data_IF_518722573716
#
_entry.id   IF_518722573716
#
_cell.length_a   1.000
_cell.length_b   1.000
_cell.length_c   1.000
_cell.angle_alpha   90.00
_cell.angle_beta   90.00
_cell.angle_gamma   90.00
#
_symmetry.space_group_name_H-M   'P 1'
#
loop_
_entity.id
_entity.type
_entity.pdbx_description
1 polymer ?
#
# COMPACT_ATOMS: atom_id res chain seq x y z
N UNK A 1 -71.84 155.14 -15.11
CA UNK A 1 -72.46 154.62 -16.39
C UNK A 1 -71.88 154.46 -17.21
N UNK A 2 -71.38 153.41 -18.37
CA UNK A 2 -71.77 152.29 -17.80
C UNK A 2 -70.38 151.16 -18.61
N UNK A 3 -70.18 150.00 -18.73
CA UNK A 3 -70.96 148.78 -17.79
C UNK A 3 -69.78 147.75 -17.58
N UNK A 4 -69.92 146.55 -17.34
CA UNK A 4 -69.14 145.35 -17.04
C UNK A 4 -69.47 144.63 -18.76
N UNK A 5 -68.51 144.12 -19.21
CA UNK A 5 -68.43 142.35 -19.26
C UNK A 5 -67.38 141.60 -19.67
N UNK A 6 -67.01 140.82 -19.03
CA UNK A 6 -66.51 139.32 -19.37
C UNK A 6 -64.99 138.69 -20.13
N UNK A 7 -64.50 137.90 -19.95
CA UNK A 7 -63.35 137.33 -19.94
C UNK A 7 -62.96 136.45 -21.43
N UNK A 8 -61.91 136.64 -21.84
CA UNK A 8 -61.09 135.56 -22.71
C UNK A 8 -59.70 135.52 -22.61
N UNK A 9 -59.05 134.14 -21.93
CA UNK A 9 -57.44 134.76 -22.15
C UNK A 9 -57.05 133.18 -23.37
N UNK A 10 -56.23 133.57 -24.35
CA UNK A 10 -56.13 132.52 -25.23
C UNK A 10 -54.22 132.31 -25.18
N UNK A 11 -54.52 130.91 -25.08
CA UNK A 11 -52.33 130.25 -24.70
C UNK A 11 -51.79 130.82 -25.62
N UNK A 12 -50.51 131.04 -25.73
CA UNK A 12 -49.24 130.99 -26.52
C UNK A 12 -48.73 130.36 -27.10
N UNK A 13 -48.88 129.58 -28.62
CA UNK A 13 -48.09 128.49 -29.20
C UNK A 13 -46.76 127.54 -28.91
N UNK A 14 -46.27 128.49 -28.77
CA UNK A 14 -44.78 128.37 -28.74
C UNK A 14 -44.63 127.42 -27.35
N UNK A 15 -44.89 127.85 -26.07
CA UNK A 15 -44.44 127.15 -24.91
C UNK A 15 -45.35 125.81 -24.78
N UNK A 16 -45.70 125.68 -25.81
CA UNK A 16 -46.96 124.23 -25.85
C UNK A 16 -45.59 123.17 -26.90
N UNK A 17 -45.06 123.94 -27.54
CA UNK A 17 -43.97 123.23 -28.29
C UNK A 17 -43.06 122.24 -27.71
N UNK A 18 -42.08 123.32 -26.94
CA UNK A 18 -41.30 122.96 -25.97
C UNK A 18 -41.41 121.71 -24.58
N UNK A 19 -42.71 121.89 -24.34
CA UNK A 19 -42.70 120.90 -22.96
C UNK A 19 -43.48 119.86 -23.80
N UNK A 20 -44.14 119.46 -24.61
CA UNK A 20 -44.56 118.58 -25.62
C UNK A 20 -43.01 117.61 -26.21
N UNK A 21 -41.88 118.42 -26.28
CA UNK A 21 -40.54 117.82 -27.03
C UNK A 21 -40.49 116.96 -25.71
N UNK A 22 -40.14 117.98 -24.68
CA UNK A 22 -39.53 117.55 -23.44
C UNK A 22 -40.00 115.94 -22.40
N UNK A 23 -41.38 115.87 -22.29
CA UNK A 23 -42.27 114.98 -22.44
C UNK A 23 -41.92 114.13 -23.07
N UNK A 24 -41.78 114.15 -24.62
CA UNK A 24 -41.90 112.85 -25.72
C UNK A 24 -40.28 112.40 -25.67
N UNK A 25 -39.39 113.16 -24.90
CA UNK A 25 -37.87 112.83 -24.73
C UNK A 25 -38.13 111.87 -23.34
N UNK A 26 -38.76 112.20 -22.23
CA UNK A 26 -39.20 111.04 -21.32
C UNK A 26 -39.07 110.17 -21.48
N UNK A 27 -40.46 109.98 -22.39
CA UNK A 27 -41.15 108.95 -22.36
C UNK A 27 -40.60 108.03 -23.61
N UNK A 28 -39.96 108.52 -24.20
CA UNK A 28 -38.61 107.97 -25.12
C UNK A 28 -37.86 107.09 -24.35
N UNK A 29 -37.06 107.82 -23.58
CA UNK A 29 -36.34 107.28 -22.22
C UNK A 29 -37.03 106.43 -21.08
N UNK A 30 -37.96 106.72 -21.11
CA UNK A 30 -38.61 105.42 -19.84
C UNK A 30 -39.05 104.21 -21.08
N UNK A 31 -39.66 104.33 -21.95
CA UNK A 31 -39.96 102.98 -23.03
C UNK A 31 -38.97 102.67 -23.18
N UNK A 32 -37.48 103.15 -23.38
CA UNK A 32 -36.66 102.79 -24.17
C UNK A 32 -35.70 102.02 -23.22
N UNK A 33 -35.37 102.78 -21.74
CA UNK A 33 -34.98 102.05 -20.72
C UNK A 33 -35.63 100.69 -20.18
N UNK A 34 -37.47 100.53 -20.07
CA UNK A 34 -38.01 99.36 -19.84
C UNK A 34 -37.83 98.51 -21.14
N UNK A 35 -37.34 98.33 -21.99
CA UNK A 35 -37.08 97.46 -23.12
C UNK A 35 -35.86 96.71 -23.31
N UNK A 36 -34.51 97.87 -22.48
CA UNK A 36 -33.35 97.74 -22.32
C UNK A 36 -33.40 96.52 -21.30
N UNK A 37 -34.08 96.90 -20.12
CA UNK A 37 -33.98 96.22 -19.01
C UNK A 37 -35.11 94.78 -19.30
N UNK A 38 -35.77 94.46 -20.17
CA UNK A 38 -36.41 93.35 -20.38
C UNK A 38 -35.29 92.34 -21.17
N UNK A 39 -34.90 93.24 -21.98
CA UNK A 39 -33.81 91.83 -22.95
C UNK A 39 -32.40 91.67 -21.91
N UNK A 40 -32.12 92.67 -21.04
CA UNK A 40 -31.25 92.28 -19.91
C UNK A 40 -31.41 91.32 -19.13
N UNK A 41 -33.19 91.29 -18.41
CA UNK A 41 -33.49 90.32 -17.79
C UNK A 41 -33.69 88.82 -18.69
N UNK A 42 -33.83 88.87 -19.83
CA UNK A 42 -34.19 88.00 -20.68
C UNK A 42 -32.56 87.04 -20.87
N UNK A 43 -31.94 87.84 -21.46
CA UNK A 43 -30.14 87.79 -21.24
C UNK A 43 -29.44 87.22 -20.33
N UNK A 44 -29.94 87.35 -18.75
CA UNK A 44 -29.92 86.87 -17.41
C UNK A 44 -30.18 85.55 -17.19
N UNK A 45 -31.57 85.20 -17.84
CA UNK A 45 -32.22 83.91 -17.63
C UNK A 45 -31.58 83.43 -19.03
N UNK A 46 -31.31 83.46 -19.80
CA UNK A 46 -30.56 82.36 -21.19
C UNK A 46 -29.15 82.64 -20.58
N UNK A 47 -28.53 83.21 -20.18
CA UNK A 47 -27.06 82.83 -19.57
C UNK A 47 -27.22 81.64 -18.08
N UNK A 48 -28.17 81.78 -17.42
CA UNK A 48 -28.67 80.99 -16.27
C UNK A 48 -29.11 79.69 -16.55
N UNK A 49 -29.86 79.37 -17.89
CA UNK A 49 -30.24 78.28 -18.26
C UNK A 49 -29.07 77.56 -19.12
N UNK A 50 -28.00 78.55 -19.95
CA UNK A 50 -27.01 77.75 -20.36
C UNK A 50 -26.12 77.66 -19.48
N UNK A 51 -25.68 78.10 -18.25
CA UNK A 51 -24.91 77.60 -17.14
C UNK A 51 -25.29 76.61 -16.71
N UNK A 52 -26.57 76.20 -16.62
CA UNK A 52 -27.43 74.83 -15.92
C UNK A 52 -27.15 73.60 -16.57
N UNK A 53 -27.45 74.12 -17.52
CA UNK A 53 -26.75 73.17 -19.16
C UNK A 53 -25.65 72.46 -18.86
N UNK A 54 -24.62 73.44 -18.65
CA UNK A 54 -23.19 73.45 -18.97
C UNK A 54 -23.00 72.59 -17.76
N UNK A 55 -23.46 72.64 -16.79
CA UNK A 55 -23.01 72.07 -15.05
C UNK A 55 -23.93 70.70 -14.97
N UNK A 56 -24.87 70.69 -15.44
CA UNK A 56 -25.70 69.76 -15.74
C UNK A 56 -24.56 68.27 -16.88
N UNK A 57 -24.14 68.73 -17.90
CA UNK A 57 -23.39 67.57 -18.49
C UNK A 57 -22.24 67.42 -18.03
N UNK A 58 -21.57 68.27 -17.27
CA UNK A 58 -20.32 68.38 -16.76
C UNK A 58 -20.36 66.99 -15.82
N UNK A 59 -21.75 67.51 -14.51
CA UNK A 59 -21.93 66.48 -13.54
C UNK A 59 -21.98 65.22 -14.19
N UNK A 60 -23.05 64.78 -15.21
CA UNK A 60 -23.74 64.06 -15.50
C UNK A 60 -22.13 62.92 -15.97
N UNK A 61 -21.52 63.61 -17.06
CA UNK A 61 -20.39 63.04 -17.58
C UNK A 61 -19.35 62.44 -16.20
N UNK A 62 -19.48 63.09 -14.92
CA UNK A 62 -18.47 62.30 -13.91
C UNK A 62 -19.10 61.26 -12.83
N UNK A 63 -20.53 61.43 -12.81
CA UNK A 63 -21.40 60.55 -12.15
C UNK A 63 -21.52 59.59 -13.48
N UNK A 64 -21.40 59.40 -14.84
CA UNK A 64 -21.13 58.04 -15.75
C UNK A 64 -19.27 57.59 -15.72
N UNK A 65 -18.46 58.40 -15.75
CA UNK A 65 -17.43 58.01 -14.95
C UNK A 65 -16.97 57.45 -13.61
N UNK A 66 -17.96 57.29 -12.57
CA UNK A 66 -17.87 57.40 -11.34
C UNK A 66 -18.40 55.92 -11.09
N UNK A 67 -19.56 55.65 -12.44
CA UNK A 67 -20.47 54.74 -12.37
C UNK A 67 -19.97 53.22 -12.99
N UNK A 68 -19.07 53.99 -14.21
CA UNK A 68 -18.04 52.95 -14.81
C UNK A 68 -16.94 52.22 -14.12
N UNK A 69 -16.19 53.64 -13.21
CA UNK A 69 -15.39 53.02 -12.18
C UNK A 69 -15.44 52.03 -11.21
N UNK A 70 -17.01 52.78 -10.80
CA UNK A 70 -17.87 51.56 -9.53
C UNK A 70 -17.96 50.09 -10.00
N UNK A 71 -18.40 49.75 -11.55
CA UNK A 71 -18.42 48.39 -12.30
C UNK A 71 -17.62 47.71 -12.79
N UNK A 72 -16.49 48.69 -12.89
CA UNK A 72 -14.54 47.58 -12.91
C UNK A 72 -14.27 47.40 -11.75
N UNK A 73 -14.64 47.96 -10.25
CA UNK A 73 -13.81 47.95 -9.37
C UNK A 73 -14.92 46.43 -8.99
N UNK A 74 -16.20 46.28 -9.29
CA UNK A 74 -16.99 45.31 -8.91
C UNK A 74 -17.03 44.13 -10.04
N UNK A 75 -16.00 44.49 -10.64
CA UNK A 75 -16.18 43.04 -11.86
C UNK A 75 -14.70 42.33 -11.02
N UNK A 76 -13.67 43.33 -10.76
CA UNK A 76 -12.28 43.10 -10.49
C UNK A 76 -12.62 42.52 -8.89
N UNK A 77 -13.67 42.83 -7.98
CA UNK A 77 -14.14 42.06 -7.18
C UNK A 77 -14.55 40.87 -7.04
N UNK A 78 -15.46 41.03 -8.12
CA UNK A 78 -16.04 39.44 -8.34
C UNK A 78 -14.89 38.09 -8.71
N UNK A 79 -13.95 38.39 -10.08
CA UNK A 79 -13.03 38.01 -10.34
C UNK A 79 -12.38 37.39 -9.01
N UNK A 80 -11.84 38.44 -8.83
CA UNK A 80 -10.95 37.75 -7.23
C UNK A 80 -11.73 36.74 -6.18
N UNK A 81 -12.71 37.27 -6.15
CA UNK A 81 -13.33 36.34 -5.26
C UNK A 81 -13.65 35.13 -6.08
N UNK A 82 -13.76 34.79 -6.98
CA UNK A 82 -14.06 33.49 -7.77
C UNK A 82 -12.91 32.94 -7.50
N UNK A 83 -11.62 33.59 -7.87
CA UNK A 83 -10.23 32.90 -7.41
C UNK A 83 -10.05 32.40 -6.59
N UNK A 84 -10.03 33.21 -5.34
CA UNK A 84 -10.41 32.57 -3.90
C UNK A 84 -11.03 31.71 -3.51
N UNK A 85 -12.57 31.44 -4.67
CA UNK A 85 -13.37 29.96 -4.20
C UNK A 85 -12.25 29.21 -4.74
N UNK A 86 -12.12 29.39 -5.97
CA UNK A 86 -10.96 28.04 -6.51
C UNK A 86 -10.36 27.37 -5.93
N UNK A 87 -8.80 28.25 -5.19
CA UNK A 87 -8.06 28.23 -4.03
C UNK A 87 -8.67 27.35 -2.93
N UNK A 88 -9.68 27.62 -2.21
CA UNK A 88 -10.28 26.98 -1.02
C UNK A 88 -10.71 25.78 -1.48
N UNK A 89 -11.30 25.87 -2.30
CA UNK A 89 -11.92 24.29 -2.90
C UNK A 89 -10.52 23.60 -3.34
N UNK A 90 -9.46 23.92 -4.25
CA UNK A 90 -8.24 23.45 -4.34
C UNK A 90 -7.64 22.72 -2.95
N UNK A 91 -7.75 23.71 -1.88
CA UNK A 91 -6.86 23.74 -0.37
C UNK A 91 -8.01 22.42 0.08
N UNK A 92 -9.32 21.81 0.37
CA UNK A 92 -10.40 21.48 0.62
C UNK A 92 -9.62 19.74 -0.19
N UNK A 93 -9.51 19.95 -1.14
CA UNK A 93 -9.44 18.55 -1.86
C UNK A 93 -8.00 18.03 -1.54
N UNK A 94 -6.89 18.67 -1.08
CA UNK A 94 -5.46 18.53 -0.84
C UNK A 94 -5.77 18.10 0.84
N UNK A 95 -6.55 18.55 1.11
CA UNK A 95 -7.01 18.22 2.72
C UNK A 95 -7.65 16.98 2.87
N UNK A 96 -8.36 16.20 1.82
CA UNK A 96 -9.23 15.30 2.18
C UNK A 96 -8.23 14.31 1.78
N UNK A 97 -7.16 13.85 0.26
CA UNK A 97 -6.37 14.02 0.16
C UNK A 97 -5.38 13.22 0.52
N UNK A 98 -5.22 14.29 1.60
CA UNK A 98 -3.98 13.84 3.06
C UNK A 98 -4.73 13.31 3.81
N UNK A 99 -5.94 13.61 4.32
CA UNK A 99 -6.50 12.70 5.27
C UNK A 99 -6.33 11.00 4.83
N UNK A 100 -6.85 10.88 3.27
CA UNK A 100 -6.52 9.44 3.08
C UNK A 100 -5.13 8.83 2.72
N UNK A 101 -4.43 9.36 2.28
CA UNK A 101 -3.03 9.41 2.65
C UNK A 101 -2.24 8.58 3.69
N UNK A 102 -2.93 9.78 5.20
CA UNK A 102 -2.72 9.38 6.50
C UNK A 102 -3.64 7.95 7.15
N UNK A 103 -4.29 7.80 6.41
CA UNK A 103 -5.73 6.70 6.86
C UNK A 103 -5.29 4.97 6.25
N UNK A 104 -4.44 5.64 4.78
CA UNK A 104 -3.80 3.79 4.21
C UNK A 104 -2.31 3.86 4.76
N UNK A 105 -1.76 5.17 5.16
CA UNK A 105 -0.45 4.86 6.03
C UNK A 105 -0.38 4.46 7.46
N UNK A 106 -1.84 4.40 8.04
CA UNK A 106 -1.88 3.78 9.08
C UNK A 106 -2.60 2.11 9.18
N UNK A 107 -3.17 2.21 7.62
CA UNK A 107 -3.13 0.73 7.78
C UNK A 107 -2.00 -0.02 7.13
N UNK A 108 -1.12 0.66 6.62
CA UNK A 108 0.24 -0.29 6.01
C UNK A 108 0.87 -0.35 7.11
N UNK A 109 0.96 0.62 8.13
CA UNK A 109 1.90 0.13 9.51
C UNK A 109 1.08 -0.47 10.27
N UNK A 110 0.50 -1.31 10.22
CA UNK A 110 -0.71 -1.93 11.47
C UNK A 110 -0.68 -3.51 10.41
N UNK A 111 -0.27 -3.27 9.01
CA UNK A 111 -0.22 -4.15 8.16
C UNK A 111 1.22 -5.11 8.32
N UNK A 112 2.02 -4.36 8.44
CA UNK A 112 3.57 -4.54 8.49
C UNK A 112 4.17 -4.87 10.26
N UNK A 113 3.24 -4.50 11.19
CA UNK A 113 4.08 -4.44 12.55
C UNK A 113 3.78 -6.28 12.89
N UNK A 114 2.96 -7.56 12.35
CA UNK A 114 2.52 -8.78 13.10
C UNK A 114 3.96 -9.54 11.77
N UNK A 115 4.72 -9.91 12.61
CA UNK A 115 5.96 -11.18 12.22
C UNK A 115 5.86 -11.92 11.25
N UNK A 116 4.74 -12.22 10.49
CA UNK A 116 4.31 -13.12 9.59
C UNK A 116 3.48 -12.59 8.27
N UNK A 117 4.31 -11.62 7.55
CA UNK A 117 3.69 -11.16 6.24
C UNK A 117 2.96 -11.87 5.02
N UNK A 118 1.96 -12.47 5.36
CA UNK A 118 1.76 -13.56 4.16
C UNK A 118 2.00 -13.18 2.40
N UNK A 119 1.70 -13.15 1.38
CA UNK A 119 2.35 -13.21 0.01
C UNK A 119 0.99 -11.59 0.32
N UNK A 120 -0.49 -12.33 0.22
CA UNK A 120 -1.60 -11.45 0.27
C UNK A 120 -1.55 -10.03 0.48
N UNK A 121 -0.96 -10.05 1.93
CA UNK A 121 -0.29 -8.46 2.64
C UNK A 121 0.22 -8.00 2.01
N UNK A 122 1.46 -8.30 1.61
CA UNK A 122 2.59 -7.63 0.80
C UNK A 122 1.91 -6.55 -0.32
N UNK A 123 0.89 -8.10 -1.46
CA UNK A 123 0.05 -7.47 -2.21
C UNK A 123 -0.47 -6.31 -1.82
N UNK A 124 -1.43 -6.13 -1.29
CA UNK A 124 -1.93 -5.30 -0.77
C UNK A 124 -1.72 -4.12 -0.58
N UNK A 125 -0.38 -4.15 0.47
CA UNK A 125 0.70 -2.88 0.87
C UNK A 125 1.16 -2.37 -0.31
N UNK A 126 1.80 -2.99 -1.34
CA UNK A 126 2.52 -2.52 -2.13
C UNK A 126 1.02 -1.63 -3.13
N UNK A 127 -0.54 -1.90 -3.30
CA UNK A 127 -1.28 -1.54 -3.71
C UNK A 127 -1.75 -0.20 -3.01
N UNK A 128 -1.30 0.01 -1.99
CA UNK A 128 -2.02 1.32 -0.66
C UNK A 128 -1.12 1.98 -1.18
N UNK A 129 0.68 1.58 -1.26
CA UNK A 129 1.52 2.39 -1.70
C UNK A 129 1.65 3.18 -2.41
N UNK A 130 1.18 2.34 -3.68
CA UNK A 130 0.54 2.79 -5.06
C UNK A 130 -0.46 3.85 -5.18
N UNK A 131 -1.08 3.57 -4.88
CA UNK A 131 -2.82 4.19 -4.52
C UNK A 131 -1.96 6.09 -3.59
N UNK A 132 -0.93 6.04 -2.71
CA UNK A 132 -0.69 7.09 -1.77
C UNK A 132 0.39 7.72 -2.88
N UNK A 133 1.17 7.58 -3.98
CA UNK A 133 1.97 7.94 -4.22
C UNK A 133 1.53 8.60 -5.45
N UNK A 134 0.04 8.19 -6.42
CA UNK A 134 -0.87 8.55 -6.97
C UNK A 134 -1.52 10.21 -6.51
N UNK A 135 -2.03 10.22 -5.46
CA UNK A 135 -2.18 11.33 -4.09
C UNK A 135 -1.30 12.26 -3.82
N UNK A 136 -0.01 11.96 -3.56
CA UNK A 136 1.11 12.55 -3.72
C UNK A 136 1.42 13.24 -4.98
N UNK A 137 1.48 13.12 -6.02
CA UNK A 137 1.90 13.31 -7.42
C UNK A 137 0.90 14.57 -7.41
N UNK A 138 -0.36 13.92 -7.28
CA UNK A 138 -1.61 15.13 -7.72
C UNK A 138 -2.21 16.16 -6.60
N UNK A 139 -1.30 16.07 -5.87
CA UNK A 139 -1.42 16.66 -4.22
C UNK A 139 -0.19 18.11 -4.94
N UNK A 140 0.51 17.62 -5.42
CA UNK A 140 1.80 18.59 -5.61
C UNK A 140 1.76 19.66 -6.79
N UNK A 141 0.93 18.64 -8.20
CA UNK A 141 0.82 19.46 -9.13
C UNK A 141 -0.41 20.84 -8.89
N UNK A 142 -1.33 20.50 -7.81
CA UNK A 142 -2.46 21.43 -7.14
C UNK A 142 -1.62 22.41 -6.25
N UNK A 143 -1.04 22.28 -5.68
CA UNK A 143 0.10 22.73 -4.70
C UNK A 143 0.85 23.88 -5.84
N UNK A 144 1.73 23.26 -7.10
CA UNK A 144 2.19 24.42 -7.78
C UNK A 144 1.02 25.40 -8.50
N UNK A 145 -0.32 24.63 -9.18
CA UNK A 145 -1.06 25.51 -9.30
C UNK A 145 -1.05 26.72 -8.56
N UNK A 146 -1.90 26.64 -7.56
CA UNK A 146 -1.49 27.12 -6.45
C UNK A 146 -0.79 28.55 -5.92
N UNK A 147 0.59 27.97 -5.85
CA UNK A 147 1.79 28.86 -5.86
C UNK A 147 2.04 29.46 -7.27
N UNK A 148 1.23 28.95 -8.21
CA UNK A 148 1.84 30.07 -10.11
C UNK A 148 0.49 30.94 -9.83
N UNK A 149 -0.49 30.91 -9.37
CA UNK A 149 -1.96 31.88 -9.18
C UNK A 149 -1.44 32.45 -8.26
N UNK A 150 -1.61 32.37 -6.39
CA UNK A 150 -0.86 33.28 -5.55
C UNK A 150 0.44 34.23 -6.39
N UNK A 151 1.44 34.40 -7.21
CA UNK A 151 2.31 35.11 -7.81
C UNK A 151 1.53 35.73 -9.10
N UNK A 152 0.88 35.04 -9.84
CA UNK A 152 0.13 35.71 -10.60
C UNK A 152 -0.78 37.04 -10.10
N UNK A 153 -1.40 36.69 -9.05
CA UNK A 153 -2.74 37.65 -8.36
C UNK A 153 -2.04 38.51 -8.02
N UNK A 154 -0.74 38.75 -7.26
CA UNK A 154 0.35 40.12 -6.75
C UNK A 154 -0.46 40.78 -5.83
N UNK A 155 -1.74 39.76 -5.17
CA UNK A 155 -1.95 40.11 -3.63
C UNK A 155 -1.58 39.06 -2.77
N UNK A 156 -0.38 39.38 -1.92
CA UNK A 156 0.32 38.68 -0.76
C UNK A 156 -0.49 38.82 0.27
N UNK A 157 -1.62 37.55 -0.03
CA UNK A 157 -2.05 36.82 1.15
C UNK A 157 -1.70 35.67 2.09
N UNK A 158 -1.02 36.58 2.80
CA UNK A 158 0.01 36.05 3.92
C UNK A 158 -0.33 34.72 4.56
N UNK A 159 -1.91 34.44 4.70
CA UNK A 159 -2.54 33.49 4.95
C UNK A 159 -2.82 31.91 4.28
N UNK A 160 -2.35 32.21 2.81
CA UNK A 160 -2.81 31.46 1.88
C UNK A 160 -1.15 30.95 1.16
N UNK A 161 -0.14 31.85 1.48
CA UNK A 161 1.20 31.44 1.59
C UNK A 161 1.51 30.43 2.53
N UNK A 162 1.01 31.13 3.85
CA UNK A 162 1.17 29.92 4.74
C UNK A 162 0.40 28.65 5.07
N UNK A 163 -0.50 29.08 4.60
CA UNK A 163 -1.45 27.38 4.44
C UNK A 163 -0.54 26.59 2.88
N UNK A 164 -0.24 26.91 1.79
CA UNK A 164 0.18 26.31 0.81
C UNK A 164 1.79 26.14 1.40
N UNK A 165 2.81 26.57 1.75
CA UNK A 165 3.73 25.93 2.63
C UNK A 165 3.24 25.02 3.29
N UNK A 166 2.24 24.96 4.35
CA UNK A 166 2.02 24.05 5.48
C UNK A 166 1.63 22.72 4.92
N UNK A 167 0.62 22.89 3.29
CA UNK A 167 0.48 21.68 2.41
C UNK A 167 1.67 20.87 1.96
N UNK A 168 2.72 21.86 1.66
CA UNK A 168 4.17 21.53 0.71
C UNK A 168 4.97 20.77 2.25
N UNK A 169 5.23 21.15 2.87
CA UNK A 169 6.20 20.60 3.99
C UNK A 169 5.21 19.54 4.39
N UNK A 170 3.67 19.19 4.83
CA UNK A 170 3.07 17.93 4.95
C UNK A 170 3.22 16.90 3.53
N UNK A 171 3.11 16.85 2.16
CA UNK A 171 3.22 16.52 1.37
C UNK A 171 4.81 15.93 1.27
N UNK A 172 5.79 16.78 1.61
CA UNK A 172 6.88 16.46 1.87
C UNK A 172 7.52 15.67 2.46
N UNK A 173 6.98 15.31 3.66
CA UNK A 173 6.64 14.60 5.10
C UNK A 173 5.98 13.13 4.72
N UNK A 174 4.78 12.81 4.04
CA UNK A 174 4.54 11.58 3.46
C UNK A 174 5.35 11.07 2.16
N UNK A 175 6.33 11.74 1.41
CA UNK A 175 6.71 11.43 0.46
C UNK A 175 8.63 10.40 1.29
N UNK A 176 8.67 11.21 2.37
CA UNK A 176 10.06 10.12 3.55
C UNK A 176 9.40 9.53 3.78
N UNK A 177 8.07 9.51 4.65
CA UNK A 177 7.42 7.99 5.16
C UNK A 177 7.31 7.12 4.23
N UNK A 178 6.58 7.46 3.15
CA UNK A 178 6.59 6.63 1.89
C UNK A 178 7.88 6.15 1.53
N UNK A 179 8.79 6.74 1.27
CA UNK A 179 9.82 5.95 1.02
C UNK A 179 10.66 5.28 2.09
N UNK A 180 10.68 5.52 3.30
CA UNK A 180 10.89 4.46 4.33
C UNK A 180 10.30 2.82 4.33
N UNK A 181 9.20 3.03 4.16
CA UNK A 181 8.13 2.17 3.91
C UNK A 181 8.36 1.31 2.79
N UNK A 182 8.50 1.85 1.56
CA UNK A 182 9.28 1.27 0.44
C UNK A 182 10.82 0.13 0.92
N UNK A 183 11.13 0.92 1.57
CA UNK A 183 12.91 0.35 1.88
C UNK A 183 12.79 -0.42 2.46
N UNK A 184 11.38 -0.76 4.02
CA UNK A 184 11.40 -1.85 4.73
C UNK A 184 10.58 -2.77 4.44
N UNK A 185 10.07 -2.99 3.33
CA UNK A 185 9.21 -4.05 2.46
C UNK A 185 10.02 -4.52 1.53
N UNK A 186 11.09 -3.99 1.25
CA UNK A 186 12.26 -4.61 0.12
C UNK A 186 13.35 -5.12 1.14
N UNK A 187 13.57 -5.08 2.49
CA UNK A 187 14.19 -5.62 3.37
C UNK A 187 13.80 -6.60 3.97
N UNK A 188 12.35 -6.85 4.09
CA UNK A 188 11.45 -7.87 4.25
C UNK A 188 11.36 -8.70 3.05
N UNK A 189 11.46 -8.60 1.98
CA UNK A 189 11.50 -9.33 0.76
C UNK A 189 12.22 -10.57 1.13
N UNK A 190 13.52 -9.36 1.13
CA UNK A 190 15.44 -10.23 1.25
C UNK A 190 15.07 -11.23 2.25
N UNK A 191 14.91 -10.43 3.86
CA UNK A 191 14.83 -12.09 4.63
C UNK A 191 14.13 -13.00 4.81
N UNK A 192 12.57 -12.59 3.73
CA UNK A 192 11.89 -13.60 3.64
C UNK A 192 12.50 -15.39 2.72
N UNK A 193 12.90 -14.43 1.76
CA UNK A 193 13.51 -15.24 0.82
C UNK A 193 14.70 -15.95 1.24
N UNK A 194 15.74 -15.33 2.20
CA UNK A 194 16.69 -16.00 2.57
C UNK A 194 15.99 -17.39 3.80
N UNK A 195 15.24 -16.89 4.51
CA UNK A 195 14.52 -17.67 5.45
C UNK A 195 13.77 -18.99 4.98
N UNK A 196 13.23 -18.77 3.06
CA UNK A 196 12.76 -19.79 2.39
C UNK A 196 13.83 -21.05 1.97
N UNK A 197 14.57 -20.36 1.63
CA UNK A 197 16.13 -21.05 1.19
C UNK A 197 16.24 -21.45 2.19
N UNK A 198 17.02 -21.26 3.76
CA UNK A 198 17.00 -22.03 4.67
C UNK A 198 16.24 -23.67 5.21
N UNK A 199 14.70 -23.18 4.73
CA UNK A 199 13.55 -24.22 5.47
C UNK A 199 14.04 -25.03 4.21
N UNK A 200 13.77 -25.00 2.61
CA UNK A 200 14.18 -25.66 1.80
C UNK A 200 15.49 -26.33 2.02
N UNK A 201 16.60 -25.81 2.65
CA UNK A 201 17.43 -26.82 2.95
C UNK A 201 17.79 -27.14 4.11
N UNK A 202 16.73 -26.94 5.02
CA UNK A 202 16.42 -27.75 6.46
C UNK A 202 15.65 -29.04 5.60
N UNK A 203 14.72 -28.69 5.01
CA UNK A 203 14.03 -29.76 4.73
C UNK A 203 14.47 -31.20 3.72
N UNK A 204 15.64 -30.47 2.88
CA UNK A 204 16.91 -31.52 2.07
C UNK A 204 17.48 -32.42 3.35
N UNK A 205 18.24 -31.83 4.06
CA UNK A 205 19.01 -32.07 5.16
C UNK A 205 17.95 -33.31 6.21
N UNK A 206 16.66 -33.16 6.57
CA UNK A 206 15.96 -33.92 7.17
C UNK A 206 15.35 -34.91 6.33
N UNK A 207 15.22 -35.05 5.06
CA UNK A 207 14.79 -36.34 3.63
C UNK A 207 15.99 -37.13 3.82
N UNK A 208 17.41 -36.10 3.61
CA UNK A 208 18.58 -37.20 3.85
C UNK A 208 19.25 -37.97 4.80
N UNK A 209 18.88 -37.43 5.99
CA UNK A 209 19.10 -37.74 7.29
C UNK A 209 17.85 -38.90 7.67
N UNK A 210 16.80 -38.64 7.02
CA UNK A 210 15.80 -40.10 7.25
C UNK A 210 15.74 -41.07 6.51
N UNK A 211 16.59 -40.63 5.15
CA UNK A 211 16.92 -42.10 4.00
C UNK A 211 18.28 -42.84 4.93
N UNK A 212 18.96 -41.96 5.66
CA UNK A 212 20.34 -42.53 6.26
C UNK A 212 19.79 -43.53 7.59
N UNK A 213 19.12 -42.94 8.52
CA UNK A 213 18.23 -43.62 9.35
C UNK A 213 17.94 -44.67 9.02
N UNK A 214 16.98 -44.89 7.83
CA UNK A 214 16.50 -45.99 7.61
C UNK A 214 16.97 -47.12 7.28
N UNK A 215 18.19 -46.76 6.00
CA UNK A 215 19.70 -47.51 5.94
C UNK A 215 19.94 -48.43 7.01
N UNK A 216 20.51 -47.59 8.44
CA UNK A 216 21.04 -47.62 9.27
C UNK A 216 20.01 -48.88 9.91
N UNK A 217 18.87 -48.57 10.48
CA UNK A 217 17.67 -49.74 10.77
C UNK A 217 17.99 -50.75 10.02
N UNK A 218 17.88 -50.44 8.76
CA UNK A 218 17.78 -51.93 7.74
C UNK A 218 18.97 -52.46 8.10
N UNK A 219 20.30 -51.92 7.80
CA UNK A 219 21.40 -52.71 8.53
C UNK A 219 21.20 -53.39 9.57
N UNK A 220 21.12 -52.50 10.80
CA UNK A 220 21.10 -53.11 11.75
C UNK A 220 20.52 -54.54 12.56
N UNK A 221 18.77 -54.04 11.74
CA UNK A 221 18.02 -55.71 11.45
C UNK A 221 18.01 -56.72 10.88
N UNK A 222 19.49 -56.38 9.84
CA UNK A 222 19.83 -57.53 8.48
C UNK A 222 20.01 -59.04 9.44
N UNK A 223 20.05 -59.58 9.15
CA UNK A 223 20.24 -61.07 9.43
C UNK A 223 20.26 -62.13 8.65
N UNK A 224 21.34 -63.38 8.30
CA UNK A 224 21.40 -64.41 7.52
C UNK A 224 20.80 -65.61 8.46
N UNK A 225 19.99 -66.67 7.40
CA UNK A 225 19.52 -67.59 7.56
C UNK A 225 19.66 -69.04 6.71
N UNK A 226 20.33 -70.21 7.08
CA UNK A 226 20.31 -70.86 6.71
C UNK A 226 19.53 -72.64 7.18
N UNK A 227 18.91 -73.33 6.31
CA UNK A 227 18.84 -74.77 6.86
C UNK A 227 18.41 -75.58 6.11
N UNK A 228 18.78 -76.89 6.38
CA UNK A 228 19.59 -78.03 5.83
C UNK A 228 19.54 -78.99 6.61
N UNK A 229 20.41 -80.42 5.57
CA UNK A 229 21.07 -81.56 6.23
C UNK A 229 22.29 -81.42 6.44
N UNK A 230 22.38 -82.03 7.35
CA UNK A 230 24.66 -81.61 7.37
C UNK A 230 24.82 -81.84 5.99
N UNK A 231 24.96 -83.11 5.27
CA UNK A 231 25.42 -83.04 3.75
C UNK A 231 24.70 -82.08 2.89
N UNK A 232 23.82 -80.75 3.12
CA UNK A 232 23.56 -79.77 2.03
C UNK A 232 24.43 -79.56 2.36
N UNK A 233 24.37 -78.43 3.60
CA UNK A 233 25.10 -77.46 4.39
C UNK A 233 26.60 -77.84 4.15
N UNK A 234 27.19 -79.09 4.02
CA UNK A 234 28.36 -79.09 3.59
C UNK A 234 29.30 -79.32 2.03
N UNK A 235 28.13 -79.02 1.70
CA UNK A 235 27.85 -79.82 0.00
C UNK A 235 28.37 -78.03 -0.53
N UNK A 236 27.34 -77.34 0.05
CA UNK A 236 27.32 -75.83 0.16
C UNK A 236 28.51 -74.70 0.60
N UNK A 237 29.47 -75.87 1.34
CA UNK A 237 30.84 -75.17 2.01
C UNK A 237 30.31 -73.91 3.13
N UNK A 238 28.83 -74.26 4.12
CA UNK A 238 28.78 -73.61 5.23
C UNK A 238 29.75 -74.46 6.27
N UNK A 239 28.94 -75.42 6.12
CA UNK A 239 29.88 -76.49 7.56
C UNK A 239 30.92 -77.66 7.05
N UNK A 240 32.43 -77.53 8.11
CA UNK A 240 32.73 -78.67 7.96
C UNK A 240 33.27 -79.71 9.39
N UNK A 241 34.22 -80.55 8.93
CA UNK A 241 33.80 -81.64 10.29
C UNK A 241 35.42 -81.39 10.45
N UNK A 242 35.91 -81.22 12.02
CA UNK A 242 36.90 -80.27 12.61
C UNK A 242 37.36 -81.10 13.51
N UNK A 243 38.54 -81.54 13.92
CA UNK A 243 39.45 -82.22 15.08
C UNK A 243 39.09 -83.67 14.98
N UNK A 244 39.69 -84.61 15.59
CA UNK A 244 39.71 -85.88 16.12
C UNK A 244 40.69 -86.61 15.04
N UNK A 245 41.43 -87.24 16.01
CA UNK A 245 42.28 -88.27 15.50
C UNK A 245 41.45 -89.50 14.73
N UNK A 246 41.80 -90.04 14.25
CA UNK A 246 41.56 -91.25 12.53
C UNK A 246 40.19 -90.82 12.90
N UNK A 247 39.16 -89.89 12.80
CA UNK A 247 37.95 -89.52 12.54
C UNK A 247 37.72 -89.67 13.51
N UNK A 248 37.53 -90.18 14.76
CA UNK A 248 36.90 -90.41 15.79
C UNK A 248 36.75 -89.15 16.88
N UNK A 249 35.66 -88.39 17.18
CA UNK A 249 35.73 -87.23 18.15
C UNK A 249 35.98 -85.96 16.78
N UNK A 250 35.57 -86.21 15.95
CA UNK A 250 35.25 -85.07 14.94
C UNK A 250 33.49 -84.20 15.31
N UNK A 251 33.68 -82.93 15.37
CA UNK A 251 32.87 -82.07 15.58
C UNK A 251 32.17 -81.39 13.90
N UNK A 252 31.19 -81.30 14.22
CA UNK A 252 30.73 -80.24 13.09
C UNK A 252 30.99 -78.96 13.19
N UNK A 253 31.43 -78.19 12.52
CA UNK A 253 31.89 -76.53 12.77
C UNK A 253 31.83 -76.24 11.27
N UNK A 254 31.70 -74.46 11.63
CA UNK A 254 30.89 -73.34 10.61
C UNK A 254 32.15 -73.02 10.01
N UNK A 255 32.30 -73.05 8.67
CA UNK A 255 33.25 -72.52 8.08
C UNK A 255 33.99 -70.86 8.20
N UNK A 256 34.97 -70.56 8.59
CA UNK A 256 35.37 -69.41 8.55
C UNK A 256 35.06 -68.24 7.35
N UNK A 257 35.24 -68.84 6.40
CA UNK A 257 35.61 -68.39 4.99
C UNK A 257 33.86 -68.66 4.44
N UNK A 258 32.82 -68.49 4.34
CA UNK A 258 31.68 -68.74 3.65
C UNK A 258 30.67 -67.70 3.01
N UNK A 259 30.42 -67.72 1.95
CA UNK A 259 29.64 -66.63 1.12
C UNK A 259 28.25 -66.53 1.77
N UNK A 260 28.19 -64.89 1.91
CA UNK A 260 26.44 -64.71 2.71
C UNK A 260 25.17 -64.78 1.66
N UNK A 261 25.43 -64.60 -0.03
CA UNK A 261 24.52 -65.24 -0.83
C UNK A 261 24.24 -67.04 -0.66
N UNK A 262 24.60 -67.43 -0.16
CA UNK A 262 24.43 -68.95 0.06
C UNK A 262 22.97 -69.01 1.28
N UNK A 263 22.84 -67.54 1.95
CA UNK A 263 22.12 -67.57 2.90
C UNK A 263 20.84 -66.82 2.62
N UNK A 264 19.55 -67.10 3.17
CA UNK A 264 18.43 -65.91 3.00
C UNK A 264 18.58 -64.95 4.09
N UNK A 265 18.71 -63.69 3.24
CA UNK A 265 18.98 -62.66 4.13
C UNK A 265 17.38 -62.49 4.56
N UNK A 266 17.45 -62.28 6.11
CA UNK A 266 15.97 -61.73 6.40
C UNK A 266 16.08 -60.46 7.62
N UNK A 267 15.22 -59.83 8.10
CA UNK A 267 15.10 -59.00 8.70
C UNK A 267 14.44 -59.65 10.29
N UNK A 268 15.28 -59.32 11.14
CA UNK A 268 15.19 -59.77 12.56
C UNK A 268 13.69 -59.47 13.59
N UNK A 269 13.32 -58.26 12.96
CA UNK A 269 12.20 -57.34 13.36
C UNK A 269 10.80 -58.39 13.25
N UNK A 270 10.86 -58.61 11.40
CA UNK A 270 9.75 -59.74 10.86
C UNK A 270 10.10 -61.02 11.05
N UNK A 271 11.33 -61.38 11.42
CA UNK A 271 11.42 -63.09 11.19
C UNK A 271 11.25 -63.87 12.40
N UNK A 272 10.02 -64.13 13.00
CA UNK A 272 9.78 -64.76 14.41
C UNK A 272 9.89 -66.48 14.48
N UNK A 273 9.51 -66.56 13.11
CA UNK A 273 9.49 -67.83 12.95
C UNK A 273 10.37 -68.85 12.30
N UNK A 274 11.05 -69.67 11.85
CA UNK A 274 11.88 -70.80 11.14
C UNK A 274 11.00 -71.93 11.05
N UNK A 275 10.39 -72.29 10.14
CA UNK A 275 10.17 -73.65 9.53
C UNK A 275 11.39 -74.73 9.62
N UNK A 276 10.93 -75.61 10.31
CA UNK A 276 12.04 -76.97 9.88
C UNK A 276 11.48 -78.23 9.63
N UNK A 277 10.45 -78.75 9.78
CA UNK A 277 9.73 -79.69 9.46
C UNK A 277 10.97 -81.16 9.89
N UNK A 278 11.32 -81.32 10.61
CA UNK A 278 12.58 -82.42 10.79
C UNK A 278 12.13 -83.08 12.25
N UNK A 279 13.02 -84.72 12.38
CA UNK A 279 12.57 -85.11 13.31
C UNK A 279 13.22 -85.13 14.66
N UNK A 280 14.26 -84.05 14.04
CA UNK A 280 15.30 -83.37 15.48
C UNK A 280 16.21 -82.22 14.70
N UNK A 281 16.40 -81.23 15.34
CA UNK A 281 16.94 -80.09 14.83
C UNK A 281 18.14 -78.86 15.57
N UNK A 282 19.30 -78.77 15.23
CA UNK A 282 20.27 -78.38 16.08
C UNK A 282 20.91 -77.51 15.53
N UNK A 283 20.71 -76.71 16.33
CA UNK A 283 21.48 -74.95 15.74
C UNK A 283 22.97 -75.22 15.99
N UNK A 284 23.37 -74.86 14.73
CA UNK A 284 25.14 -75.02 14.64
C UNK A 284 25.90 -73.70 14.96
N UNK A 285 25.26 -72.48 14.73
CA UNK A 285 25.56 -71.04 15.43
C UNK A 285 25.33 -70.96 16.83
N UNK A 286 25.77 -70.10 17.55
CA UNK A 286 25.04 -69.57 19.04
C UNK A 286 24.57 -68.46 19.71
N UNK A 287 23.22 -68.98 19.87
CA UNK A 287 22.02 -68.43 20.51
C UNK A 287 21.82 -68.78 21.46
N UNK A 288 21.52 -67.67 22.32
CA UNK A 288 21.24 -67.75 23.65
C UNK A 288 19.83 -68.45 23.91
N UNK A 289 19.96 -69.72 24.66
CA UNK A 289 18.82 -70.88 24.83
C UNK A 289 17.63 -70.23 25.35
N UNK A 290 17.57 -69.02 26.03
CA UNK A 290 16.07 -68.30 26.24
C UNK A 290 15.65 -67.77 25.35
N UNK A 291 15.93 -67.32 24.32
CA UNK A 291 15.76 -66.48 22.89
C UNK A 291 14.76 -66.89 22.35
N UNK A 292 14.88 -68.38 22.22
CA UNK A 292 14.26 -68.69 21.21
C UNK A 292 13.93 -70.66 21.69
N UNK A 293 12.04 -70.68 21.11
CA UNK A 293 11.56 -72.06 21.60
C UNK A 293 11.59 -73.06 20.58
N UNK A 294 11.88 -74.58 20.48
CA UNK A 294 11.22 -75.77 19.73
C UNK A 294 9.62 -76.16 19.37
N UNK A 295 8.78 -75.55 18.35
CA UNK A 295 7.64 -75.89 18.59
C UNK A 295 7.53 -77.15 17.68
N UNK A 296 6.74 -78.58 18.66
CA UNK A 296 6.58 -79.53 18.23
C UNK A 296 5.39 -80.06 17.44
N UNK A 297 4.99 -80.71 16.42
CA UNK A 297 4.15 -81.28 15.86
C UNK A 297 3.26 -82.43 16.60
N UNK A 298 4.70 -83.30 17.09
CA UNK A 298 4.12 -84.58 17.67
C UNK A 298 5.77 -85.09 18.72
N UNK A 299 5.45 -86.11 19.43
CA UNK A 299 6.93 -86.46 20.29
C UNK A 299 8.25 -86.48 19.39
N UNK A 300 8.58 -86.69 18.48
CA UNK A 300 9.04 -86.94 17.27
C UNK A 300 9.18 -86.09 16.12
N UNK A 301 8.36 -85.22 16.39
CA UNK A 301 9.01 -84.17 15.00
C UNK A 301 9.01 -82.75 15.61
N UNK A 302 10.02 -81.96 15.18
CA UNK A 302 9.88 -80.52 15.38
C UNK A 302 9.46 -79.99 14.06
N UNK A 303 8.10 -78.82 14.04
CA UNK A 303 7.72 -78.11 13.31
C UNK A 303 8.57 -76.85 12.98
N UNK A 304 8.92 -76.29 14.00
CA UNK A 304 9.88 -74.70 14.33
C UNK A 304 10.45 -74.62 14.75
N UNK A 305 11.01 -73.36 14.96
CA UNK A 305 11.74 -72.48 15.96
C UNK A 305 11.06 -71.13 15.82
N UNK A 306 10.48 -71.08 17.04
CA UNK A 306 9.92 -69.48 17.24
C UNK A 306 10.70 -68.97 18.42
N UNK A 307 11.38 -67.73 17.69
CA UNK A 307 12.12 -66.74 18.24
C UNK A 307 11.41 -65.94 19.41
N UNK A 308 11.64 -65.75 20.61
CA UNK A 308 10.78 -64.90 21.62
C UNK A 308 11.41 -63.62 22.00
N UNK A 309 12.53 -63.30 21.64
CA UNK A 309 13.64 -62.30 21.74
C UNK A 309 14.26 -62.33 20.64
N UNK A 310 14.48 -61.41 19.63
CA UNK A 310 15.22 -61.15 18.48
C UNK A 310 16.28 -60.27 18.48
N UNK A 311 16.20 -59.97 19.50
CA UNK A 311 17.90 -58.94 19.85
C UNK A 311 18.49 -60.08 20.78
N UNK A 312 17.92 -60.75 21.75
CA UNK A 312 19.23 -61.81 22.47
C UNK A 312 19.63 -62.94 21.53
N UNK A 313 18.63 -63.07 20.58
CA UNK A 313 18.88 -64.42 19.53
C UNK A 313 19.99 -64.04 18.43
N UNK A 314 19.83 -62.85 17.85
CA UNK A 314 20.86 -62.33 16.98
C UNK A 314 22.17 -61.78 17.52
N UNK A 315 22.15 -61.51 18.75
CA UNK A 315 23.09 -61.26 19.82
C UNK A 315 24.87 -61.45 19.52
N UNK A 316 24.94 -62.90 19.73
CA UNK A 316 26.13 -63.33 19.50
C UNK A 316 26.58 -63.31 17.97
N UNK A 317 25.63 -63.90 17.56
CA UNK A 317 25.52 -63.99 15.59
C UNK A 317 24.39 -63.60 15.26
N UNK A 318 24.90 -62.82 14.10
CA UNK A 318 23.65 -62.41 12.69
C UNK A 318 23.16 -63.38 12.03
N UNK A 319 24.30 -64.68 12.08
CA UNK A 319 23.76 -66.46 11.26
C UNK A 319 23.21 -67.02 11.88
N UNK A 320 22.20 -67.66 11.20
CA UNK A 320 21.44 -68.59 12.11
C UNK A 320 21.78 -69.89 11.01
N UNK A 321 22.40 -70.96 11.46
CA UNK A 321 22.70 -72.16 10.62
C UNK A 321 22.18 -73.59 10.91
N UNK A 322 20.76 -73.74 11.11
CA UNK A 322 19.48 -75.00 11.40
C UNK A 322 20.35 -75.86 10.52
N UNK A 323 20.53 -76.84 11.64
CA UNK A 323 20.95 -78.34 10.65
C UNK A 323 19.83 -79.18 11.14
N UNK A 324 19.29 -79.77 10.07
CA UNK A 324 17.73 -80.69 10.04
C UNK A 324 18.42 -81.77 10.18
N UNK A 325 18.48 -82.68 11.35
CA UNK A 325 18.47 -84.34 11.42
C UNK A 325 17.06 -85.18 11.28
N UNK A 326 17.03 -85.63 9.91
CA UNK A 326 15.75 -86.97 9.39
C UNK A 326 15.91 -88.12 10.11
#
# INVERSE_FOLDING_TARGET
MENKENKEIKPNPDQVSAGRLEIARMEGISKGAWTAALIALAVLIALGVLGYYLHKTDHNEQLALMEDQKTAFSLQLTERDSVINEWLQTFDQIEQDLAQIKEKEKMITLQSSDSEISKSRKDKIREDIKYINTLLEANKQKIASLNAQLKKAGVTMKALEDKVATLEASVKQYESDINEMKVALANKDIEINQLNTKVTGLDQTIAQQTETINDQIAEMNKAFLISGTFKDLRDRGILSKEGGFLGIGRKEALIEDFNDSLFAQIDITQTKIIPVNAKNVKLVTEHPSGSYELIRQDEKTVESIEIKDPEQFWKISKYAVVELVK
#
